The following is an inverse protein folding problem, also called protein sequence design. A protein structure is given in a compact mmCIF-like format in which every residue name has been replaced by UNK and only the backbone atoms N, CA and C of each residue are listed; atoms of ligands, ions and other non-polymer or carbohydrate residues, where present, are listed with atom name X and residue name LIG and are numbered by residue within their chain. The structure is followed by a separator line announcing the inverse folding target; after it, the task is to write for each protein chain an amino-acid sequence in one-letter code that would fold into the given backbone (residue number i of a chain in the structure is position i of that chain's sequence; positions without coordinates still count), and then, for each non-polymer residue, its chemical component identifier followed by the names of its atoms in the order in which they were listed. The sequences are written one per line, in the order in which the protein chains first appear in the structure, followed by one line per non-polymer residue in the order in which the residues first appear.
data_IF_242689801834
#
_entry.id   IF_242689801834
#
_cell.length_a   1.000
_cell.length_b   1.000
_cell.length_c   1.000
_cell.angle_alpha   90.00
_cell.angle_beta   90.00
_cell.angle_gamma   90.00
#
_symmetry.space_group_name_H-M   'P 1'
#
loop_
_entity.id
_entity.type
_entity.pdbx_description
1 polymer ?
#
# COMPACT_ATOMS: atom_id res chain seq x y z
N UNK A 1 2.56 2.69 -8.55
CA UNK A 1 2.22 3.35 -7.41
C UNK A 1 0.51 3.32 -8.35
N UNK A 2 0.42 3.92 -9.66
CA UNK A 2 -0.86 4.19 -10.13
C UNK A 2 -1.20 2.79 -9.76
N UNK A 3 -0.84 1.17 -10.69
CA UNK A 3 -1.24 0.07 -10.27
C UNK A 3 -1.80 -0.16 -9.02
N UNK A 4 -1.03 0.60 -7.51
CA UNK A 4 -1.37 0.19 -6.35
C UNK A 4 -2.34 1.06 -6.24
N UNK A 5 -2.94 2.21 -6.35
CA UNK A 5 -4.20 3.18 -6.42
C UNK A 5 -5.16 2.74 -6.99
N UNK A 6 -5.28 1.89 -7.97
CA UNK A 6 -6.23 0.93 -8.82
C UNK A 6 -6.65 -0.35 -8.04
N UNK A 7 -6.06 -0.79 -7.20
CA UNK A 7 -6.11 -1.93 -6.55
C UNK A 7 -6.98 -1.62 -5.05
N UNK A 8 -6.36 -0.20 -4.30
CA UNK A 8 -6.64 0.45 -3.41
C UNK A 8 -8.32 0.73 -3.80
N UNK A 9 -9.08 1.92 -4.82
CA UNK A 9 -9.68 1.94 -5.06
C UNK A 9 -10.80 0.79 -5.27
N UNK A 10 -10.29 0.23 -6.17
CA UNK A 10 -11.32 -1.68 -6.76
C UNK A 10 -12.03 -2.18 -5.41
N UNK A 11 -10.37 -2.78 -4.31
CA UNK A 11 -11.19 -2.89 -3.16
C UNK A 11 -11.68 -2.15 -1.92
N UNK A 12 -11.62 -0.84 -2.35
CA UNK A 12 -12.82 -0.19 -1.33
C UNK A 12 -14.18 -0.34 -2.14
N UNK A 13 -14.12 -0.14 -2.95
CA UNK A 13 -15.46 -0.48 -4.26
C UNK A 13 -16.05 -1.67 -3.84
N UNK A 14 -15.42 -2.59 -3.85
CA UNK A 14 -16.21 -4.40 -3.36
C UNK A 14 -16.52 -4.01 -2.01
N UNK A 15 -15.57 -3.14 -0.83
CA UNK A 15 -15.75 -3.27 0.24
C UNK A 15 -16.94 -2.55 0.90
N UNK A 16 -17.71 -1.42 0.38
CA UNK A 16 -18.68 -0.46 0.00
C UNK A 16 -19.88 -1.59 -0.42
N UNK A 17 -19.72 -2.10 -1.59
CA UNK A 17 -21.02 -2.93 -1.93
C UNK A 17 -21.01 -4.06 -1.32
N UNK A 18 -20.24 -4.46 -0.64
CA UNK A 18 -20.62 -5.87 0.42
C UNK A 18 -21.54 -5.12 1.61
N UNK A 19 -20.43 -4.01 2.43
CA UNK A 19 -21.17 -3.94 3.46
C UNK A 19 -22.90 -2.88 3.42
N UNK A 20 -22.51 -2.24 2.25
CA UNK A 20 -24.50 -1.95 1.84
C UNK A 20 -25.26 -3.53 1.53
N UNK A 21 -25.14 -4.46 0.90
CA UNK A 21 -25.87 -5.32 0.43
C UNK A 21 -26.16 -6.04 2.39
N UNK A 22 -25.20 -6.36 3.30
CA UNK A 22 -25.10 -7.35 4.69
C UNK A 22 -25.79 -6.08 5.55
N UNK A 23 -25.22 -5.38 5.73
CA UNK A 23 -25.31 -4.36 6.90
C UNK A 23 -26.39 -3.25 6.52
N UNK A 24 -26.84 -3.18 5.14
CA UNK A 24 -27.60 -1.56 5.14
C UNK A 24 -27.06 -0.45 5.64
N UNK A 25 -25.78 -0.31 5.53
CA UNK A 25 -24.92 0.82 5.19
C UNK A 25 -25.61 1.89 4.40
N UNK A 26 -25.38 2.96 5.06
CA UNK A 26 -25.91 4.22 3.97
C UNK A 26 -24.59 4.89 4.11
N UNK A 27 -24.22 5.19 2.54
CA UNK A 27 -23.35 6.17 2.15
C UNK A 27 -23.78 7.25 2.73
N UNK A 28 -22.93 8.07 3.64
CA UNK A 28 -22.99 9.28 4.64
C UNK A 28 -21.78 9.52 4.01
N UNK A 29 -22.06 11.20 3.40
CA UNK A 29 -20.99 12.22 3.35
C UNK A 29 -19.74 11.61 3.82
N UNK A 30 -19.88 11.87 5.29
CA UNK A 30 -18.48 11.24 6.19
C UNK A 30 -18.45 10.14 6.04
N UNK A 31 -18.92 9.13 5.34
CA UNK A 31 -18.19 7.23 5.14
C UNK A 31 -17.55 7.93 3.88
N UNK A 32 -17.93 8.16 3.25
CA UNK A 32 -17.09 8.83 2.36
C UNK A 32 -15.75 9.19 2.11
N UNK A 33 -15.94 10.34 3.27
CA UNK A 33 -15.01 11.18 3.60
C UNK A 33 -13.97 10.28 3.89
N UNK A 34 -14.24 9.36 4.84
CA UNK A 34 -13.42 8.19 5.41
C UNK A 34 -12.74 7.28 4.80
N UNK A 35 -13.61 6.91 3.33
CA UNK A 35 -12.99 6.36 2.54
C UNK A 35 -11.75 6.72 1.57
N UNK A 36 -12.32 7.78 1.31
CA UNK A 36 -10.62 8.42 0.55
C UNK A 36 -9.77 9.19 1.52
N UNK A 37 -9.87 8.80 2.56
CA UNK A 37 -8.79 9.03 3.68
C UNK A 37 -7.55 7.61 3.59
N UNK A 38 -9.11 6.12 3.78
CA UNK A 38 -8.77 5.28 3.71
C UNK A 38 -7.28 4.81 2.54
N UNK A 39 -7.81 5.36 1.22
CA UNK A 39 -7.13 5.13 0.37
C UNK A 39 -5.83 6.02 0.42
N UNK A 40 -5.68 7.07 0.36
CA UNK A 40 -4.45 7.51 0.78
C UNK A 40 -3.34 6.71 1.91
N UNK A 41 -4.11 6.26 3.10
CA UNK A 41 -3.25 5.58 3.95
C UNK A 41 -3.01 4.17 2.89
N UNK A 42 -3.70 3.46 2.38
CA UNK A 42 -3.31 2.37 1.89
C UNK A 42 -1.84 3.10 0.31
N UNK A 43 -2.50 3.95 -0.10
CA UNK A 43 -1.53 4.44 -1.44
C UNK A 43 -0.46 4.40 -0.58
N UNK A 44 0.14 4.92 0.77
CA UNK A 44 1.18 5.12 1.80
C UNK A 44 1.84 3.96 1.56
N UNK A 45 1.13 2.83 2.51
CA UNK A 45 1.24 1.87 2.84
C UNK A 45 2.59 1.07 1.53
N UNK A 46 1.73 0.85 0.40
CA UNK A 46 2.29 0.33 -1.28
C UNK A 46 3.55 1.59 -1.43
N UNK A 47 3.89 2.70 -1.07
CA UNK A 47 4.59 3.76 -1.15
C UNK A 47 5.80 3.19 -0.57
N UNK A 48 5.88 2.80 0.65
CA UNK A 48 6.83 2.89 1.65
C UNK A 48 7.10 1.23 1.59
N UNK A 49 6.36 0.62 1.25
CA UNK A 49 6.89 -0.98 0.40
C UNK A 49 7.80 -0.80 -0.32
N UNK A 50 7.45 -0.55 -1.64
CA UNK A 50 8.03 0.11 -2.92
C UNK A 50 9.21 0.50 -3.14
N UNK A 51 9.67 1.45 -1.81
CA UNK A 51 10.71 2.14 -2.04
C UNK A 51 11.43 1.76 -0.55
N UNK A 52 11.00 0.63 -0.03
CA UNK A 52 12.07 -0.32 0.67
C UNK A 52 12.51 -1.41 -0.76
N UNK A 53 11.34 -2.04 -1.54
CA UNK A 53 12.42 -2.53 -2.48
C UNK A 53 13.49 -1.95 -3.04
N UNK A 54 13.24 -0.62 -3.77
CA UNK A 54 14.33 0.46 -4.65
C UNK A 54 15.68 0.25 -4.15
N UNK A 55 15.27 0.70 -2.54
CA UNK A 55 16.67 1.08 -1.41
C UNK A 55 17.63 -0.66 -2.09
N UNK A 56 16.75 -1.87 -1.25
CA UNK A 56 17.64 -2.80 -1.82
C UNK A 56 18.18 -2.94 -2.71
N UNK A 57 17.42 -3.13 -3.68
CA UNK A 57 18.05 -2.95 -5.02
C UNK A 57 19.34 -1.86 -5.21
N UNK A 58 19.13 -0.84 -5.03
CA UNK A 58 20.17 0.14 -5.19
C UNK A 58 21.91 -0.26 -4.27
N UNK A 59 21.49 -0.83 -3.32
CA UNK A 59 22.68 -1.89 -2.73
C UNK A 59 22.72 -2.84 -3.64
N UNK A 60 22.46 -3.41 -5.11
CA UNK A 60 23.14 -4.05 -6.03
C UNK A 60 22.41 -5.80 -5.59
N UNK A 61 21.37 -5.86 -4.52
CA UNK A 61 20.27 -7.39 -4.31
C UNK A 61 19.20 -7.15 -5.86
N UNK A 62 19.45 -8.54 -6.26
CA UNK A 62 18.02 -9.16 -7.01
C UNK A 62 17.15 -8.84 -6.70
N UNK A 63 16.19 -8.31 -7.82
CA UNK A 63 14.65 -7.87 -7.50
C UNK A 63 13.89 -9.55 -6.72
N UNK A 64 14.18 -10.70 -6.41
CA UNK A 64 13.57 -11.19 -5.70
C UNK A 64 13.98 -11.41 -3.92
N UNK A 65 15.31 -10.87 -4.08
CA UNK A 65 15.92 -10.93 -2.96
C UNK A 65 15.51 -9.87 -2.06
N UNK A 66 15.82 -8.39 -2.86
CA UNK A 66 14.91 -6.74 -2.45
C UNK A 66 13.52 -7.24 -2.13
N UNK A 67 12.71 -7.96 -3.17
CA UNK A 67 11.12 -8.20 -2.27
C UNK A 67 10.88 -8.32 -1.07
N UNK A 68 11.79 -9.63 -0.22
CA UNK A 68 11.63 -10.33 0.54
C UNK A 68 12.36 -9.45 1.62
N UNK A 69 13.66 -8.72 1.70
CA UNK A 69 14.31 -8.04 3.03
C UNK A 69 13.99 -6.64 2.55
N UNK A 70 13.04 -5.85 1.63
CA UNK A 70 12.06 -4.73 1.38
C UNK A 70 10.77 -5.00 2.44
N UNK A 71 10.07 -6.21 2.75
CA UNK A 71 8.89 -6.27 2.90
C UNK A 71 9.23 -6.81 4.52
N UNK A 72 10.56 -7.41 5.04
CA UNK A 72 10.70 -7.57 6.33
C UNK A 72 11.08 -6.15 6.92
N UNK A 73 11.68 -4.84 6.39
CA UNK A 73 11.53 -3.57 6.61
C UNK A 73 10.08 -2.85 6.88
N UNK A 74 9.75 -2.91 5.52
CA UNK A 74 8.11 -2.28 5.46
C UNK A 74 7.52 -2.91 6.39
N UNK A 75 7.24 -4.13 6.56
CA UNK A 75 6.03 -4.84 7.57
C UNK A 75 6.13 -4.16 8.84
N UNK A 76 7.39 -3.87 9.58
CA UNK A 76 6.55 -2.79 10.84
C UNK A 76 6.34 -1.37 10.64
N UNK A 77 6.74 -1.17 9.97
CA UNK A 77 6.29 0.79 9.69
C UNK A 77 5.25 0.80 9.06
N UNK A 78 4.55 -0.57 8.54
CA UNK A 78 2.83 -0.54 7.79
C UNK A 78 2.28 -0.81 9.07
N UNK A 79 2.40 -1.85 9.98
CA UNK A 79 1.85 -2.32 10.86
C UNK A 79 1.04 -1.25 12.20
N UNK A 80 2.89 -0.54 12.53
CA UNK A 80 2.86 0.55 13.44
C UNK A 80 1.70 1.59 13.21
N UNK A 81 1.84 1.79 11.45
CA UNK A 81 0.71 2.88 10.77
C UNK A 81 -0.71 2.59 10.85
N UNK A 82 -0.33 1.58 11.01
CA UNK A 82 -2.16 0.80 10.64
C UNK A 82 -2.88 0.92 11.98
N UNK A 83 -1.73 0.27 12.93
CA UNK A 83 -2.42 0.26 14.07
C UNK A 83 -2.76 1.42 14.89
N UNK A 84 -2.05 2.70 14.79
CA UNK A 84 -2.48 3.54 15.42
C UNK A 84 -4.07 4.59 14.50
N UNK A 85 -3.83 4.06 13.38
CA UNK A 85 -5.21 4.47 12.59
C UNK A 85 -6.32 3.96 13.33
N UNK A 86 -6.34 2.36 13.53
CA UNK A 86 -7.12 1.55 13.53
C UNK A 86 -7.39 2.36 15.55
N UNK A 87 -6.50 2.44 16.61
CA UNK A 87 -6.85 3.25 17.73
C UNK A 87 -7.71 4.29 17.84
N UNK A 88 -7.13 5.19 16.82
CA UNK A 88 -7.69 6.32 16.34
C UNK A 88 -9.57 6.42 16.35
N UNK A 89 -9.41 5.77 15.13
CA UNK A 89 -10.92 5.28 14.69
C UNK A 89 -11.51 5.04 15.72
N UNK A 90 -11.11 3.94 15.93
CA UNK A 90 -12.31 3.03 17.73
C UNK A 90 -12.36 4.45 18.69
N UNK A 91 -10.72 5.22 18.94
CA UNK A 91 -11.48 6.13 19.72
C UNK A 91 -12.68 7.44 19.65
N UNK A 92 -12.03 7.76 17.97
CA UNK A 92 -13.12 8.57 17.40
C UNK A 92 -14.49 7.93 16.96
N UNK A 93 -14.32 6.47 17.03
CA UNK A 93 -15.62 5.73 17.12
C UNK A 93 -16.58 5.91 18.37
N UNK A 94 -15.85 5.82 19.40
CA UNK A 94 -16.28 5.99 20.99
C UNK A 94 -16.93 7.54 21.45
N UNK A 95 -16.16 8.25 20.89
CA UNK A 95 -16.55 9.38 21.29
C UNK A 95 -17.15 10.22 20.84
N UNK A 96 -17.18 10.31 19.31
CA UNK A 96 -18.44 11.00 18.68
C UNK A 96 -19.62 10.83 18.35
N UNK A 97 -20.36 11.34 17.48
CA UNK A 97 -21.92 11.17 17.59
C UNK A 97 -22.04 11.79 16.14
N UNK A 98 -23.10 10.72 15.76
CA UNK A 98 -23.81 11.39 14.26
C UNK A 98 -23.19 11.20 13.01
N UNK A 99 -22.31 11.96 12.23
CA UNK A 99 -21.78 11.68 11.14
C UNK A 99 -20.63 11.46 11.33
N UNK A 100 -19.94 12.02 12.12
CA UNK A 100 -18.85 11.93 12.51
C UNK A 100 -18.64 10.42 12.70
N UNK A 101 -19.01 9.57 13.49
CA UNK A 101 -19.07 8.22 13.69
C UNK A 101 -18.93 7.12 12.98
N UNK A 102 -19.82 8.01 11.48
CA UNK A 102 -19.83 7.06 10.37
C UNK A 102 -18.74 7.16 9.66
N UNK A 103 -18.27 8.55 9.78
CA UNK A 103 -16.63 8.18 8.90
C UNK A 103 -15.50 7.59 10.09
N UNK A 104 -15.34 7.43 11.41
CA UNK A 104 -14.50 6.60 12.13
C UNK A 104 -14.78 5.16 11.69
N UNK A 105 -15.89 4.45 11.65
CA UNK A 105 -15.93 3.16 11.22
C UNK A 105 -15.60 3.10 9.97
N UNK A 106 -15.94 3.78 9.24
CA UNK A 106 -15.65 3.31 7.80
C UNK A 106 -13.68 3.71 7.42
N UNK A 107 -13.70 4.48 8.22
CA UNK A 107 -11.51 4.16 8.49
C UNK A 107 -11.02 3.28 9.09
N UNK A 108 -11.84 2.96 10.48
CA UNK A 108 -11.09 1.36 11.37
C UNK A 108 -11.55 0.46 10.28
N UNK A 109 -12.52 0.20 9.54
CA UNK A 109 -12.84 -0.79 8.75
C UNK A 109 -11.92 -1.28 7.51
N UNK A 110 -12.12 -0.17 7.28
CA UNK A 110 -10.93 0.49 5.95
C UNK A 110 -9.63 -0.01 6.32
N UNK A 111 -9.06 0.40 7.32
CA UNK A 111 -7.70 -0.14 7.71
C UNK A 111 -7.59 -1.64 7.92
N UNK A 112 -8.44 -2.46 8.59
CA UNK A 112 -8.38 -3.58 9.14
C UNK A 112 -8.62 -4.76 7.83
N UNK A 113 -9.06 -4.17 7.09
CA UNK A 113 -9.15 -4.65 5.68
C UNK A 113 -7.94 -4.46 5.15
N UNK A 114 -7.61 -3.22 4.54
CA UNK A 114 -6.13 -3.02 3.80
C UNK A 114 -5.11 -3.65 4.97
N UNK A 115 -5.32 -4.27 6.28
CA UNK A 115 -4.12 -4.31 6.93
C UNK A 115 -4.32 -6.36 5.77
N UNK A 116 -5.00 -6.49 6.33
CA UNK A 116 -4.98 -8.00 5.87
C UNK A 116 -5.00 -8.34 4.27
N UNK A 117 -5.18 -7.17 3.44
CA UNK A 117 -5.16 -7.46 1.65
C UNK A 117 -3.63 -7.20 1.78
N UNK A 118 -2.96 -6.45 2.47
CA UNK A 118 -1.44 -6.19 2.07
C UNK A 118 -0.68 -7.37 3.12
N UNK A 119 -0.75 -8.19 3.76
CA UNK A 119 -0.52 -9.56 4.10
C UNK A 119 -0.72 -10.98 3.51
N UNK A 120 -1.92 -10.69 3.10
CA UNK A 120 -2.75 -11.92 2.38
C UNK A 120 -2.63 -12.39 0.99
N UNK A 121 -2.90 -10.67 0.30
CA UNK A 121 -2.46 -10.83 -1.46
C UNK A 121 -1.97 -9.95 -2.22
N UNK A 122 -1.03 -8.74 -1.11
CA UNK A 122 0.07 -8.14 -1.80
C UNK A 122 1.66 -8.69 -2.03
N UNK A 123 1.49 -8.92 -0.45
CA UNK A 123 3.15 -9.78 -0.19
C UNK A 123 3.38 -10.94 -1.15
N UNK A 124 2.57 -12.21 -1.23
CA UNK A 124 2.03 -13.33 -2.05
C UNK A 124 2.68 -12.78 -3.66
N UNK A 125 1.64 -11.79 -4.21
CA UNK A 125 1.57 -11.04 -5.38
C UNK A 125 3.08 -10.71 -5.25
N UNK A 126 3.55 -10.00 -5.24
CA UNK A 126 5.04 -8.55 -5.42
C UNK A 126 6.04 -10.04 -5.40
N UNK A 127 5.91 -11.42 -4.24
CA UNK A 127 6.70 -12.14 -4.53
C UNK A 127 6.95 -13.05 -5.76
N UNK A 128 5.30 -13.30 -6.02
CA UNK A 128 5.42 -14.09 -7.60
C UNK A 128 5.39 -13.25 -8.52
N UNK A 129 5.37 -11.79 -8.68
CA UNK A 129 5.93 -11.05 -9.92
C UNK A 129 7.39 -10.72 -9.41
N UNK A 130 8.45 -10.52 -8.51
CA UNK A 130 9.44 -11.04 -8.45
C UNK A 130 9.91 -12.39 -8.92
N UNK A 131 9.32 -13.21 -9.09
CA UNK A 131 9.39 -14.17 -9.70
C UNK A 131 10.06 -14.37 -11.38
N UNK A 132 8.96 -13.34 -12.14
CA UNK A 132 8.87 -13.43 -13.12
C UNK A 132 10.11 -12.83 -14.14
N UNK A 133 10.53 -13.79 -15.05
CA UNK A 133 11.73 -13.04 -15.82
C UNK A 133 11.60 -11.56 -16.28
N UNK A 134 10.38 -11.60 -16.79
CA UNK A 134 10.28 -9.63 -17.24
C UNK A 134 10.43 -9.30 -16.37
N UNK A 135 10.31 -8.96 -15.13
CA UNK A 135 10.09 -7.88 -14.17
C UNK A 135 11.67 -8.34 -13.58
N UNK A 136 12.46 -9.35 -13.28
CA UNK A 136 13.52 -9.29 -13.27
C UNK A 136 14.35 -8.61 -14.35
N UNK A 137 14.14 -8.77 -15.66
CA UNK A 137 14.75 -8.14 -16.60
C UNK A 137 14.88 -6.27 -16.93
N UNK A 138 14.19 -6.05 -15.50
CA UNK A 138 14.11 -4.08 -15.68
C UNK A 138 13.30 -3.47 -16.78
N UNK A 139 12.15 -4.53 -16.90
CA UNK A 139 11.10 -4.24 -18.10
C UNK A 139 10.99 -2.46 -18.12
N UNK A 140 10.21 -1.92 -18.92
CA UNK A 140 10.13 -0.17 -19.26
C UNK A 140 8.94 -0.08 -18.06
N UNK A 141 8.00 -0.92 -17.76
CA UNK A 141 6.69 -0.60 -17.21
C UNK A 141 6.99 -1.52 -15.67
N UNK A 142 8.37 -1.99 -15.17
CA UNK A 142 8.78 -2.89 -13.95
C UNK A 142 8.57 -1.58 -12.69
N UNK A 143 9.18 -0.45 -13.22
CA UNK A 143 9.06 0.62 -11.94
C UNK A 143 10.11 0.59 -11.20
N UNK A 144 11.19 -0.26 -11.78
CA UNK A 144 12.58 -1.16 -11.13
C UNK A 144 13.79 -0.75 -12.32
N UNK A 145 13.44 -0.25 -13.22
CA UNK A 145 14.72 0.00 -14.50
C UNK A 145 15.99 0.84 -13.73
N UNK A 146 16.92 0.61 -14.35
CA UNK A 146 17.92 0.94 -14.06
C UNK A 146 18.00 2.74 -14.02
N UNK A 147 17.32 3.47 -14.57
CA UNK A 147 16.92 4.69 -14.82
C UNK A 147 16.19 5.25 -13.69
N UNK A 148 15.27 4.46 -13.26
CA UNK A 148 14.22 4.69 -12.16
C UNK A 148 14.87 4.46 -10.83
N UNK A 149 15.90 3.59 -10.30
CA UNK A 149 16.91 3.18 -9.37
C UNK A 149 17.64 4.18 -9.12
N UNK A 150 18.48 5.15 -10.35
CA UNK A 150 19.24 6.33 -10.44
C UNK A 150 20.43 5.67 -10.55
N UNK A 151 20.76 4.13 -10.69
CA UNK A 151 21.90 3.75 -11.30
C UNK A 151 22.42 4.42 -12.54
N UNK A 152 21.93 5.08 -13.18
CA UNK A 152 22.34 5.40 -14.74
C UNK A 152 23.34 6.79 -14.20
N UNK A 153 23.01 7.03 -13.25
CA UNK A 153 23.17 8.63 -12.78
C UNK A 153 25.22 7.96 -12.52
N UNK A 154 25.50 7.18 -12.06
CA UNK A 154 26.74 6.27 -10.82
C UNK A 154 27.63 6.41 -12.53
N UNK A 155 27.13 5.09 -13.44
CA UNK A 155 27.72 4.99 -14.42
C UNK A 155 28.41 5.94 -14.93
N UNK A 156 27.62 7.00 -15.70
CA UNK A 156 28.20 8.00 -16.55
C UNK A 156 29.12 8.92 -15.97
N UNK A 157 29.06 9.14 -14.56
CA UNK A 157 30.38 9.75 -13.33
C UNK A 157 30.84 8.88 -12.96
N UNK A 158 31.02 7.72 -13.25
CA UNK A 158 32.23 6.93 -13.11
C UNK A 158 33.17 6.64 -15.03
N UNK A 159 32.38 6.71 -15.96
CA UNK A 159 32.90 6.78 -17.06
C UNK A 159 33.78 8.67 -17.26
N UNK A 160 33.10 9.70 -16.66
CA UNK A 160 33.59 10.79 -16.90
C UNK A 160 34.57 11.75 -16.28
N UNK A 161 35.20 10.50 -15.15
CA UNK A 161 36.99 10.22 -14.17
C UNK A 161 37.73 9.56 -14.89
#
# INVERSE_FOLDING_TARGET
VVGSLVIAAAQLVILFLLLGEWIGFTLTLAAVAGAIVAIGITADSFIVYFERIRDEMREGKPLRVAAETGWQRARRTIIVADLVSIISAVILYIVSVGSVRGFAFTLGLTTLVDLVVIFLFTKPLVTLLAKNKYFQAGGKYSGVSPRSIGLATQTLESKGA
#
